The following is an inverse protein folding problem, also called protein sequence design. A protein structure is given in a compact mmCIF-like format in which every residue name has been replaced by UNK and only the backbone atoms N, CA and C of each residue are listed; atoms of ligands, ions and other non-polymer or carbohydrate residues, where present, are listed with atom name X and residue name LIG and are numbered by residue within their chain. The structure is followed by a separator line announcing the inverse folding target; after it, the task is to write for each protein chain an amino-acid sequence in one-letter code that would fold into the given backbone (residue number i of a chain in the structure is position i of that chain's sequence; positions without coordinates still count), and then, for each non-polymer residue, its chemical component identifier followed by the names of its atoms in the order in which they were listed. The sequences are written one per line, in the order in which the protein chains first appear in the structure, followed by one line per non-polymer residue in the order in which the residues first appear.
data_IF_649575163335
#
_entry.id   IF_649575163335
#
_cell.length_a   1.000
_cell.length_b   1.000
_cell.length_c   1.000
_cell.angle_alpha   90.00
_cell.angle_beta   90.00
_cell.angle_gamma   90.00
#
_symmetry.space_group_name_H-M   'P 1'
#
loop_
_entity.id
_entity.type
_entity.pdbx_description
1 polymer ?
#
# COMPACT_ATOMS: atom_id res chain seq x y z
N UNK A 1 -19.52 2.56 1.69
CA UNK A 1 -19.37 3.72 1.87
C UNK A 1 -18.54 4.01 0.49
N UNK A 2 -18.49 3.49 -1.05
CA UNK A 2 -17.87 3.83 -2.07
C UNK A 2 -19.53 4.56 -2.50
N UNK A 3 -18.70 5.09 -3.36
CA UNK A 3 -19.83 6.35 -4.06
C UNK A 3 -19.29 5.88 -5.68
N UNK A 4 -17.83 5.89 -6.11
CA UNK A 4 -17.41 5.99 -7.11
C UNK A 4 -15.92 4.90 -7.31
N UNK A 5 -15.43 4.62 -8.56
CA UNK A 5 -14.31 3.92 -8.49
C UNK A 5 -13.36 4.49 -9.67
N UNK A 6 -12.03 4.47 -8.97
CA UNK A 6 -11.19 4.79 -10.29
C UNK A 6 -10.85 3.56 -11.16
N UNK A 7 -11.07 3.67 -11.94
CA UNK A 7 -10.68 2.64 -13.47
C UNK A 7 -9.27 3.67 -14.23
N UNK A 8 -8.46 2.64 -14.42
CA UNK A 8 -7.63 2.70 -15.74
C UNK A 8 -8.53 3.00 -16.89
N UNK A 9 -7.27 3.81 -17.54
CA UNK A 9 -7.84 4.29 -19.01
C UNK A 9 -7.54 3.37 -19.88
N UNK A 10 -8.35 3.82 -21.30
CA UNK A 10 -8.01 2.80 -22.55
C UNK A 10 -6.82 2.58 -22.48
N UNK A 11 -6.24 1.21 -22.63
CA UNK A 11 -4.81 0.99 -23.01
C UNK A 11 -3.88 0.96 -21.77
N UNK A 12 -3.90 1.57 -20.29
CA UNK A 12 -3.66 1.44 -19.10
C UNK A 12 -3.17 0.22 -18.75
N UNK A 13 -2.19 -0.41 -17.80
CA UNK A 13 -2.39 -1.48 -16.71
C UNK A 13 -1.49 -0.97 -15.80
N UNK A 14 -0.88 -2.30 -14.99
CA UNK A 14 -0.09 -1.76 -13.66
C UNK A 14 1.32 -1.18 -13.92
N UNK A 15 1.66 -1.35 -15.51
CA UNK A 15 3.32 -0.80 -15.35
C UNK A 15 3.37 0.18 -15.89
N UNK A 16 2.22 0.53 -16.73
CA UNK A 16 1.69 2.10 -17.04
C UNK A 16 1.22 2.95 -15.91
N UNK A 17 0.64 2.72 -15.69
CA UNK A 17 0.10 3.78 -14.21
C UNK A 17 1.08 3.92 -13.34
N UNK A 18 2.22 2.71 -12.97
CA UNK A 18 3.44 2.71 -12.26
C UNK A 18 4.30 3.71 -12.36
N UNK A 19 4.25 4.13 -14.16
CA UNK A 19 5.32 4.60 -15.07
C UNK A 19 4.84 6.25 -14.57
N UNK A 20 3.18 6.73 -14.24
CA UNK A 20 2.87 7.70 -14.62
C UNK A 20 2.55 7.95 -13.06
N UNK A 21 2.70 6.86 -12.22
CA UNK A 21 2.54 7.93 -10.46
C UNK A 21 4.47 8.22 -10.07
N UNK A 22 5.53 7.76 -10.85
CA UNK A 22 6.79 8.26 -10.72
C UNK A 22 6.66 9.29 -11.82
N UNK A 23 6.36 9.60 -12.83
CA UNK A 23 6.46 10.58 -13.43
C UNK A 23 5.49 12.09 -12.81
N UNK A 24 4.58 11.84 -11.59
CA UNK A 24 4.70 12.79 -10.58
C UNK A 24 5.53 13.21 -9.54
N UNK A 25 5.92 11.82 -9.16
CA UNK A 25 6.63 11.95 -7.91
C UNK A 25 8.18 12.29 -8.27
N UNK A 26 8.63 12.38 -9.58
CA UNK A 26 10.11 12.85 -9.33
C UNK A 26 10.16 14.04 -9.87
N UNK A 27 8.91 14.61 -9.77
CA UNK A 27 9.26 16.22 -9.79
C UNK A 27 9.50 17.19 -8.81
N UNK A 28 9.27 16.32 -7.52
CA UNK A 28 9.94 16.94 -6.45
C UNK A 28 11.05 16.47 -5.81
N UNK A 29 11.62 15.21 -6.59
CA UNK A 29 12.85 14.22 -6.19
C UNK A 29 13.89 15.05 -6.19
N UNK A 30 14.83 15.15 -4.56
CA UNK A 30 15.78 16.14 -4.79
C UNK A 30 16.91 15.80 -5.29
N UNK A 31 17.19 14.59 -5.86
CA UNK A 31 18.45 13.83 -6.44
C UNK A 31 18.09 13.04 -7.73
N UNK A 32 19.06 12.78 -8.39
CA UNK A 32 18.72 12.65 -9.97
C UNK A 32 18.43 11.08 -9.97
N UNK A 33 17.33 10.75 -10.70
CA UNK A 33 17.04 9.15 -10.74
C UNK A 33 18.17 7.71 -10.95
N UNK A 34 18.87 8.54 -11.58
CA UNK A 34 20.04 7.43 -11.49
C UNK A 34 20.74 6.68 -9.78
N UNK A 35 20.36 7.68 -9.66
CA UNK A 35 20.94 7.67 -7.86
C UNK A 35 20.20 6.50 -7.17
N UNK A 36 19.32 5.90 -7.83
CA UNK A 36 17.93 4.91 -7.12
C UNK A 36 19.04 3.03 -7.16
N UNK A 37 19.24 2.84 -6.16
CA UNK A 37 19.95 2.00 -5.79
C UNK A 37 19.15 0.43 -6.18
N UNK A 38 18.02 0.93 -5.52
CA UNK A 38 16.72 -0.36 -5.45
C UNK A 38 15.19 0.11 -6.34
N UNK A 39 14.58 -0.57 -6.75
CA UNK A 39 13.56 -0.37 -7.00
C UNK A 39 12.43 -1.88 -6.80
N UNK A 40 11.19 -1.26 -6.17
CA UNK A 40 10.45 -2.39 -5.18
C UNK A 40 9.16 -2.01 -6.16
N UNK A 41 9.03 -3.14 -6.54
CA UNK A 41 7.02 -2.97 -7.46
C UNK A 41 6.68 -3.71 -6.44
N UNK A 42 4.84 -3.76 -5.84
CA UNK A 42 4.52 -3.98 -4.87
C UNK A 42 3.05 -4.14 -5.68
N UNK A 43 2.43 -5.48 -5.83
CA UNK A 43 1.35 -6.02 -7.10
C UNK A 43 1.02 -7.05 -6.75
N UNK A 44 -0.31 -6.94 -7.01
CA UNK A 44 -1.03 -8.46 -7.25
C UNK A 44 -1.56 -8.92 -8.34
N UNK A 45 -1.78 -7.79 -8.93
CA UNK A 45 -2.22 -7.51 -10.69
C UNK A 45 -1.40 -7.30 -11.64
N UNK A 46 -0.26 -7.98 -11.39
CA UNK A 46 0.86 -7.44 -12.58
C UNK A 46 0.45 -7.46 -13.62
N UNK A 47 0.67 -6.50 -15.00
CA UNK A 47 0.43 -6.97 -16.49
C UNK A 47 1.61 -7.54 -16.63
N UNK A 48 2.81 -7.82 -16.12
CA UNK A 48 3.92 -8.99 -16.79
C UNK A 48 4.38 -9.17 -15.66
N UNK A 49 4.74 -10.55 -15.29
CA UNK A 49 5.39 -11.84 -14.49
C UNK A 49 6.74 -11.72 -14.60
N UNK A 50 7.45 -11.85 -15.88
CA UNK A 50 8.75 -11.30 -16.20
C UNK A 50 9.15 -9.93 -16.30
N UNK A 51 8.58 -9.01 -17.08
CA UNK A 51 9.16 -7.91 -17.30
C UNK A 51 8.42 -6.98 -16.39
N UNK A 52 8.48 -6.76 -15.35
CA UNK A 52 7.56 -6.53 -14.25
C UNK A 52 7.69 -4.69 -14.18
N UNK A 53 6.72 -4.17 -13.57
CA UNK A 53 6.92 -2.71 -13.13
C UNK A 53 8.16 -1.98 -12.63
N UNK A 54 9.33 -2.73 -11.71
CA UNK A 54 10.33 -2.25 -11.76
C UNK A 54 11.07 -2.03 -12.86
N UNK A 55 11.02 -3.13 -13.41
CA UNK A 55 12.10 -3.72 -14.63
C UNK A 55 11.77 -1.94 -15.72
N UNK A 56 10.29 -2.14 -16.27
CA UNK A 56 9.77 -1.15 -16.90
C UNK A 56 9.92 0.53 -16.24
N UNK A 57 10.10 1.03 -14.89
CA UNK A 57 10.75 1.97 -14.53
C UNK A 57 12.01 2.23 -14.58
N UNK A 58 12.99 0.96 -14.15
CA UNK A 58 14.43 1.49 -14.60
C UNK A 58 14.77 1.87 -15.91
N UNK A 59 14.39 1.06 -16.73
CA UNK A 59 14.66 0.92 -18.20
C UNK A 59 13.82 2.56 -18.62
N UNK A 60 12.47 3.06 -18.26
CA UNK A 60 12.51 3.97 -18.71
C UNK A 60 13.06 5.27 -18.28
N UNK A 61 13.99 4.90 -17.18
CA UNK A 61 14.54 6.46 -16.89
C UNK A 61 16.34 6.06 -16.84
N UNK A 62 15.76 5.25 -17.37
CA UNK A 62 17.75 4.71 -17.26
C UNK A 62 19.01 4.21 -16.31
N UNK A 63 18.23 3.93 -15.05
CA UNK A 63 18.91 3.64 -13.83
C UNK A 63 19.49 2.44 -13.83
N UNK A 64 20.69 2.45 -14.36
CA UNK A 64 21.69 1.46 -14.76
C UNK A 64 21.83 0.69 -13.50
N UNK A 65 22.33 0.75 -12.20
CA UNK A 65 22.76 0.37 -11.04
C UNK A 65 21.26 -0.35 -10.21
N UNK A 66 20.23 -0.07 -10.07
CA UNK A 66 19.46 -0.31 -9.33
C UNK A 66 18.94 -1.64 -9.23
N UNK A 67 19.18 -2.61 -8.00
CA UNK A 67 18.42 -3.51 -8.05
C UNK A 67 16.71 -3.50 -8.30
N UNK A 68 16.37 -4.45 -9.48
CA UNK A 68 14.68 -4.33 -9.25
C UNK A 68 14.31 -6.06 -8.76
N UNK A 69 12.89 -5.56 -7.77
CA UNK A 69 12.20 -6.63 -6.95
C UNK A 69 10.71 -6.61 -7.35
N UNK A 70 10.11 -7.44 -7.44
CA UNK A 70 8.98 -7.06 -7.65
C UNK A 70 7.92 -8.36 -6.08
N UNK A 71 7.45 -7.76 -5.57
CA UNK A 71 6.96 -8.08 -4.54
C UNK A 71 4.95 -8.07 -4.08
N UNK A 72 4.68 -9.64 -3.92
CA UNK A 72 3.30 -9.67 -3.82
C UNK A 72 2.84 -10.14 -2.30
N UNK A 73 2.08 -9.73 -1.73
CA UNK A 73 1.25 -10.13 -0.37
C UNK A 73 -0.17 -9.67 -0.28
N UNK A 74 -0.63 -9.81 -1.66
CA UNK A 74 -2.61 -9.33 -1.69
C UNK A 74 -1.87 -7.50 -1.48
N UNK A 75 -3.27 -7.15 -0.73
CA UNK A 75 -3.41 -5.69 -0.05
C UNK A 75 -2.20 -5.22 0.66
N UNK A 76 -1.29 -5.93 1.17
CA UNK A 76 -0.15 -5.81 2.28
C UNK A 76 1.05 -5.50 1.66
N UNK A 77 0.91 -5.64 0.13
CA UNK A 77 2.08 -5.59 -0.61
C UNK A 77 3.42 -4.34 -0.17
N UNK A 78 2.69 -2.99 -0.23
CA UNK A 78 2.96 -1.84 -0.13
C UNK A 78 3.71 -2.01 1.08
N UNK A 79 3.45 -2.15 2.22
CA UNK A 79 4.10 -2.16 3.73
C UNK A 79 5.15 -3.21 3.60
N UNK A 80 5.34 -4.23 2.78
CA UNK A 80 5.74 -5.32 2.97
C UNK A 80 7.35 -5.08 2.10
N UNK A 81 6.79 -4.41 1.02
CA UNK A 81 8.26 -3.70 -0.12
C UNK A 81 8.22 -2.62 0.39
N UNK A 82 7.80 -1.81 1.36
CA UNK A 82 8.57 -0.77 2.22
C UNK A 82 9.61 -1.44 3.56
N UNK A 83 9.14 -2.77 3.55
CA UNK A 83 9.82 -3.32 4.62
C UNK A 83 11.30 -3.96 4.05
N UNK A 84 11.13 -4.62 2.55
CA UNK A 84 12.11 -5.02 2.01
C UNK A 84 13.04 -4.36 1.60
N UNK A 85 12.57 -3.01 1.18
CA UNK A 85 13.71 -2.14 1.18
C UNK A 85 14.54 -1.25 2.50
N UNK A 86 13.94 -1.39 3.55
CA UNK A 86 14.43 -1.36 5.28
C UNK A 86 15.67 -2.18 4.82
N UNK A 87 14.98 -3.44 4.83
CA UNK A 87 16.03 -4.69 4.98
C UNK A 87 17.18 -4.40 3.90
N UNK A 88 17.41 -3.74 2.92
CA UNK A 88 18.31 -3.67 1.68
C UNK A 88 18.99 -2.47 2.61
N UNK A 89 18.76 -1.45 2.96
CA UNK A 89 19.26 -0.18 3.74
C UNK A 89 19.93 -0.70 5.00
N UNK A 90 19.31 -1.44 5.84
CA UNK A 90 20.17 -2.18 6.54
C UNK A 90 21.24 -3.04 6.58
N UNK A 91 21.07 -3.61 5.36
CA UNK A 91 22.37 -4.29 4.97
C UNK A 91 23.31 -3.91 4.40
N UNK A 92 23.24 -2.57 3.69
CA UNK A 92 24.16 -1.38 3.02
C UNK A 92 23.85 -1.74 1.63
N UNK A 93 23.64 -2.40 1.31
CA UNK A 93 22.88 -2.71 0.09
C UNK A 93 22.54 -2.43 -1.06
N UNK A 94 21.84 -1.12 -0.44
CA UNK A 94 20.63 0.14 -1.34
C UNK A 94 20.84 1.41 0.25
N UNK A 95 21.03 2.60 -0.56
CA UNK A 95 20.31 4.31 0.00
C UNK A 95 19.55 4.74 -0.29
N UNK A 96 19.05 4.12 -1.75
CA UNK A 96 18.30 5.40 -2.09
C UNK A 96 17.07 4.42 -2.82
N UNK A 97 16.22 4.08 -2.75
CA UNK A 97 14.95 3.13 -2.72
C UNK A 97 13.59 3.68 -3.35
N UNK A 98 13.22 3.33 -4.24
CA UNK A 98 11.77 3.45 -5.02
C UNK A 98 10.85 2.60 -4.71
N UNK A 99 9.79 2.83 -4.45
CA UNK A 99 8.83 2.11 -3.86
C UNK A 99 7.22 2.18 -5.01
N UNK A 100 7.25 1.01 -5.56
CA UNK A 100 5.59 1.77 -6.18
C UNK A 100 5.38 0.75 -6.38
N UNK A 101 3.95 1.08 -5.83
CA UNK A 101 2.71 0.20 -5.63
C UNK A 101 1.66 0.36 -6.74
N UNK A 102 1.29 -0.22 -7.67
CA UNK A 102 -0.20 -0.22 -8.69
C UNK A 102 -0.82 -1.20 -8.52
N UNK A 103 -1.91 -1.44 -9.00
CA UNK A 103 -2.96 -2.51 -9.17
C UNK A 103 -3.86 -1.89 -10.49
N UNK A 104 -4.71 -3.03 -11.29
CA UNK A 104 -5.19 -2.58 -11.91
C UNK A 104 -6.87 -3.99 -11.94
N UNK A 105 -7.06 -4.13 -10.84
CA UNK A 105 -7.98 -4.52 -9.74
C UNK A 105 -8.96 -4.56 -10.89
N UNK A 106 -9.84 -3.70 -11.84
CA UNK A 106 -11.24 -3.76 -12.40
C UNK A 106 -10.75 -4.73 -13.73
N UNK A 107 -9.91 -5.05 -14.17
CA UNK A 107 -9.32 -5.46 -15.44
C UNK A 107 -10.01 -7.21 -14.85
N UNK A 108 -9.78 -7.33 -13.39
CA UNK A 108 -10.11 -8.53 -12.98
C UNK A 108 -11.14 -9.00 -12.40
N UNK A 109 -12.08 -7.79 -12.28
CA UNK A 109 -13.16 -7.83 -11.51
C UNK A 109 -14.34 -8.12 -12.18
N UNK A 110 -15.31 -8.91 -11.54
CA UNK A 110 -16.43 -9.30 -11.98
C UNK A 110 -17.62 -8.07 -11.46
N UNK A 111 -18.04 -7.21 -11.73
CA UNK A 111 -18.78 -6.21 -12.01
C UNK A 111 -20.56 -6.82 -11.87
N UNK A 112 -20.76 -7.71 -11.66
CA UNK A 112 -21.86 -8.48 -11.89
C UNK A 112 -21.95 -9.61 -10.39
N UNK A 113 -20.98 -9.42 -9.77
CA UNK A 113 -21.06 -10.53 -8.59
C UNK A 113 -21.27 -9.57 -7.46
N UNK A 114 -22.34 -10.04 -6.97
CA UNK A 114 -23.37 -9.01 -6.01
C UNK A 114 -22.52 -8.92 -4.61
N UNK A 115 -21.17 -10.01 -4.05
CA UNK A 115 -20.44 -9.78 -3.14
C UNK A 115 -19.11 -8.88 -3.18
N UNK A 116 -18.64 -8.72 -4.01
CA UNK A 116 -17.41 -8.01 -4.34
C UNK A 116 -17.08 -6.83 -5.50
N UNK A 117 -18.07 -7.36 -6.23
CA UNK A 117 -17.66 -6.89 -8.10
C UNK A 117 -17.48 -5.57 -7.42
N UNK A 118 -18.59 -4.70 -6.70
CA UNK A 118 -18.46 -3.19 -6.44
C UNK A 118 -17.95 -2.61 -5.32
N UNK A 119 -16.62 -3.43 -5.24
CA UNK A 119 -15.38 -2.79 -4.39
C UNK A 119 -14.12 -2.25 -5.31
N UNK A 120 -14.15 -3.01 -6.56
CA UNK A 120 -12.28 -2.71 -6.99
C UNK A 120 -12.33 -1.54 -8.04
N UNK A 121 -11.64 -0.64 -7.33
CA UNK A 121 -10.64 0.33 -8.22
C UNK A 121 -9.65 0.28 -8.49
N UNK A 122 -8.85 1.18 -9.17
CA UNK A 122 -7.50 0.49 -9.92
C UNK A 122 -6.75 2.16 -9.26
N UNK A 123 -5.51 1.63 -9.02
CA UNK A 123 -4.61 3.11 -8.89
C UNK A 123 -3.04 2.76 -8.74
N UNK A 124 -2.31 3.79 -8.72
CA UNK A 124 -0.84 3.40 -8.13
C UNK A 124 -0.18 4.68 -7.51
N UNK A 125 1.13 3.78 -6.90
CA UNK A 125 1.94 5.22 -5.92
C UNK A 125 2.96 5.18 -6.13
N UNK A 126 4.02 5.80 -5.63
CA UNK A 126 5.36 5.76 -5.92
C UNK A 126 6.04 6.71 -4.97
N UNK A 127 6.82 6.23 -3.95
CA UNK A 127 7.69 6.78 -2.88
C UNK A 127 8.90 6.54 -3.01
N UNK A 128 9.40 7.81 -3.37
CA UNK A 128 11.04 7.66 -2.66
C UNK A 128 11.65 7.58 -1.39
N UNK A 129 12.37 6.60 -1.07
CA UNK A 129 12.70 7.07 0.02
C UNK A 129 14.68 6.94 0.57
N UNK A 130 15.50 7.24 1.00
CA UNK A 130 16.64 7.01 1.60
C UNK A 130 17.01 6.95 2.86
N UNK A 131 18.44 6.93 2.77
CA UNK A 131 19.13 6.73 4.27
C UNK A 131 19.45 7.87 4.97
N UNK A 132 19.54 8.81 3.99
CA UNK A 132 19.33 10.68 4.43
C UNK A 132 18.17 11.15 3.83
N UNK A 133 18.08 12.50 5.09
CA UNK A 133 17.15 13.34 4.59
C UNK A 133 17.64 14.50 3.51
N UNK A 134 16.84 14.90 2.95
CA UNK A 134 17.07 16.18 1.87
C UNK A 134 16.36 17.07 2.41
N UNK A 135 15.01 17.11 2.77
CA UNK A 135 14.30 18.28 3.48
C UNK A 135 13.65 18.41 4.50
N UNK A 136 13.52 19.02 4.94
CA UNK A 136 12.56 19.47 6.16
C UNK A 136 11.03 18.61 6.41
N UNK A 137 10.42 18.89 5.05
CA UNK A 137 9.60 17.71 4.95
C UNK A 137 9.17 16.50 4.45
N UNK A 138 10.48 15.91 4.49
CA UNK A 138 10.56 14.35 4.79
C UNK A 138 10.11 13.60 5.83
N UNK A 139 9.11 12.77 5.65
CA UNK A 139 8.73 12.21 6.63
C UNK A 139 9.78 11.17 6.73
N UNK A 140 10.04 11.17 8.66
CA UNK A 140 11.29 9.57 8.76
C UNK A 140 9.86 8.62 9.39
N UNK A 141 10.64 7.23 8.73
CA UNK A 141 10.26 6.10 8.98
C UNK A 141 10.53 5.44 9.94
N UNK A 142 9.84 5.42 11.19
CA UNK A 142 10.15 4.93 12.45
C UNK A 142 10.47 3.32 12.89
N UNK A 143 9.31 3.06 12.41
CA UNK A 143 9.45 1.12 12.49
C UNK A 143 8.46 1.17 11.39
N UNK A 144 8.67 -0.33 10.90
CA UNK A 144 7.54 -0.90 9.82
C UNK A 144 7.46 -2.22 10.73
N UNK A 145 5.68 -2.55 10.36
CA UNK A 145 5.67 -4.31 11.19
C UNK A 145 4.77 -5.29 10.40
N UNK A 146 5.17 -6.29 9.44
CA UNK A 146 4.62 -7.14 8.79
C UNK A 146 4.21 -8.52 9.37
N UNK A 147 3.48 -9.23 9.16
CA UNK A 147 3.05 -10.93 9.45
C UNK A 147 2.18 -11.26 8.44
N UNK A 148 2.97 -12.33 8.21
CA UNK A 148 1.90 -13.48 7.88
C UNK A 148 1.08 -14.17 8.25
N UNK A 149 -0.63 -14.54 7.63
CA UNK A 149 -1.57 -15.06 8.70
C UNK A 149 -2.20 -15.89 8.14
N UNK A 150 -1.15 -16.86 7.10
CA UNK A 150 -2.16 -18.18 6.15
C UNK A 150 -1.67 -19.07 7.39
N UNK A 151 -2.04 -19.29 8.24
CA UNK A 151 -1.92 -20.72 9.02
C UNK A 151 -3.70 -20.52 9.65
N UNK A 152 -4.24 -18.86 9.43
CA UNK A 152 -6.05 -18.82 10.18
C UNK A 152 -6.91 -20.18 9.00
N UNK A 153 -7.83 -20.39 9.96
CA UNK A 153 -8.68 -21.76 9.08
C UNK A 153 -9.09 -21.59 7.64
N UNK A 154 -9.56 -19.99 7.35
CA UNK A 154 -10.21 -19.28 6.52
C UNK A 154 -9.47 -18.52 5.07
N UNK A 155 -7.98 -18.43 5.40
CA UNK A 155 -6.83 -17.65 5.06
C UNK A 155 -7.06 -17.84 3.38
N UNK A 156 -6.90 -18.88 3.20
CA UNK A 156 -6.56 -19.85 2.30
C UNK A 156 -7.54 -19.78 0.87
N UNK A 157 -9.19 -19.47 1.41
CA UNK A 157 -10.10 -19.50 0.49
C UNK A 157 -10.78 -18.22 0.55
N UNK A 158 -10.17 -17.01 1.17
CA UNK A 158 -11.04 -15.70 1.59
C UNK A 158 -10.88 -15.02 0.70
N UNK A 159 -9.82 -14.66 -0.32
CA UNK A 159 -9.62 -13.35 -1.51
C UNK A 159 -8.38 -14.62 -2.08
N UNK A 160 -9.18 -14.30 -4.19
CA UNK A 160 -8.84 -15.20 -4.88
C UNK A 160 -8.68 -14.37 -5.88
N UNK A 161 -7.26 -13.93 -6.56
CA UNK A 161 -6.85 -13.32 -7.92
C UNK A 161 -6.67 -14.60 -8.93
N UNK A 162 -7.49 -15.11 -9.70
CA UNK A 162 -7.32 -16.38 -10.88
C UNK A 162 -7.75 -16.21 -12.16
N UNK A 163 -6.82 -15.15 -12.97
CA UNK A 163 -6.79 -14.35 -14.14
C UNK A 163 -7.33 -15.25 -15.03
N UNK A 164 -7.49 -16.95 -15.05
CA UNK A 164 -8.00 -17.69 -15.88
C UNK A 164 -9.22 -18.26 -15.56
N UNK A 165 -9.62 -17.95 -14.25
CA UNK A 165 -10.63 -19.11 -13.30
C UNK A 165 -11.59 -17.91 -12.60
N UNK A 166 -12.28 -17.08 -12.97
CA UNK A 166 -13.03 -15.82 -12.48
C UNK A 166 -12.59 -14.76 -12.31
N UNK A 167 -11.42 -14.53 -12.36
CA UNK A 167 -10.78 -13.41 -12.14
C UNK A 167 -10.16 -13.08 -10.74
N UNK A 168 -11.16 -11.80 -10.06
CA UNK A 168 -10.84 -11.22 -8.49
C UNK A 168 -12.20 -11.52 -7.79
N UNK A 169 -11.88 -12.27 -6.57
CA UNK A 169 -13.20 -12.85 -5.66
C UNK A 169 -13.39 -13.02 -4.11
N UNK A 170 -14.15 -12.73 -3.57
CA UNK A 170 -14.04 -12.35 -1.72
C UNK A 170 -15.24 -13.28 -1.55
N UNK A 171 -15.09 -14.78 -1.39
CA UNK A 171 -15.93 -15.58 -0.93
C UNK A 171 -16.30 -15.98 0.51
N UNK A 172 -15.67 -15.50 1.20
CA UNK A 172 -15.08 -15.00 3.16
C UNK A 172 -15.14 -13.92 2.95
N UNK A 173 -16.12 -13.08 2.39
CA UNK A 173 -15.56 -11.25 2.85
C UNK A 173 -16.36 -11.29 4.48
N UNK A 174 -16.49 -11.96 5.43
CA UNK A 174 -17.18 -11.73 6.72
C UNK A 174 -16.02 -12.06 7.28
N UNK A 175 -15.30 -13.47 7.17
CA UNK A 175 -13.87 -13.18 7.91
C UNK A 175 -12.67 -13.11 7.65
N UNK A 176 -12.63 -11.76 6.08
CA UNK A 176 -11.82 -10.78 5.87
C UNK A 176 -12.11 -10.02 6.60
N UNK A 177 -13.37 -9.56 7.41
CA UNK A 177 -13.69 -8.20 7.76
C UNK A 177 -13.33 -8.39 9.30
N UNK A 178 -13.64 -9.43 9.63
CA UNK A 178 -13.13 -9.45 10.99
C UNK A 178 -11.52 -9.42 11.17
N UNK A 179 -11.38 -10.60 10.66
CA UNK A 179 -9.58 -10.26 10.17
C UNK A 179 -8.62 -9.08 10.40
N UNK A 180 -9.52 -8.40 9.09
CA UNK A 180 -9.06 -7.12 9.00
C UNK A 180 -9.00 -6.10 10.43
N UNK A 181 -10.31 -6.20 11.14
CA UNK A 181 -10.77 -5.36 12.03
C UNK A 181 -9.50 -5.86 13.09
N UNK A 182 -9.37 -6.92 13.22
CA UNK A 182 -8.46 -7.23 14.70
C UNK A 182 -7.00 -6.72 14.23
N UNK A 183 -6.53 -7.26 13.13
CA UNK A 183 -5.00 -7.59 12.97
C UNK A 183 -4.54 -5.65 12.31
N UNK A 184 -5.21 -5.02 11.50
CA UNK A 184 -4.97 -4.33 11.51
C UNK A 184 -4.71 -3.08 12.29
N UNK A 185 -5.54 -3.19 13.56
CA UNK A 185 -5.00 -2.91 15.08
C UNK A 185 -3.92 -3.07 15.62
N UNK A 186 -4.05 -4.47 15.14
CA UNK A 186 -2.84 -5.33 16.23
C UNK A 186 -1.41 -4.62 15.28
N UNK A 187 -1.41 -4.90 14.05
CA UNK A 187 -0.08 -4.18 13.40
C UNK A 187 0.26 -2.53 13.72
N UNK A 188 -0.52 -2.23 14.16
CA UNK A 188 -0.42 -0.46 14.42
C UNK A 188 0.44 -0.40 15.95
N UNK A 189 0.02 -1.37 16.91
CA UNK A 189 0.25 -1.49 18.33
C UNK A 189 1.53 -2.30 17.91
N UNK A 190 1.89 -3.21 17.18
CA UNK A 190 3.21 -3.82 17.14
C UNK A 190 4.03 -2.97 16.53
N UNK A 191 4.01 -2.02 15.26
CA UNK A 191 4.97 -1.46 14.98
C UNK A 191 5.39 0.04 16.25
N UNK A 192 4.26 0.40 16.99
CA UNK A 192 4.60 1.11 18.21
C UNK A 192 5.23 0.76 18.87
N UNK A 193 5.19 -0.62 19.11
CA UNK A 193 6.14 -1.12 20.10
C UNK A 193 8.00 -1.46 19.74
N UNK A 194 7.76 -1.58 18.74
CA UNK A 194 9.14 -1.70 18.10
C UNK A 194 9.87 -0.11 18.15
N UNK A 195 9.17 0.78 18.44
CA UNK A 195 9.94 2.67 18.25
C UNK A 195 8.99 3.03 19.20
N UNK A 196 8.74 2.28 20.86
CA UNK A 196 8.51 3.03 21.88
C UNK A 196 7.57 3.78 21.49
N UNK A 197 6.77 4.31 20.71
CA UNK A 197 5.02 4.65 20.25
C UNK A 197 4.11 4.07 21.09
N UNK A 198 3.16 4.67 21.53
CA UNK A 198 1.53 4.28 21.80
C UNK A 198 0.72 4.51 20.99
N UNK A 199 0.05 3.84 20.66
CA UNK A 199 -1.32 4.04 19.47
C UNK A 199 -2.16 5.54 20.15
N UNK A 200 -2.05 5.66 21.16
CA UNK A 200 -2.66 7.03 21.41
C UNK A 200 -1.94 8.44 20.61
N UNK A 201 -0.35 7.90 20.36
CA UNK A 201 0.52 8.90 20.44
C UNK A 201 0.38 9.66 18.64
N UNK A 202 -0.68 8.55 17.55
CA UNK A 202 -1.05 9.02 16.31
C UNK A 202 -1.94 10.32 16.47
N UNK A 203 -1.48 10.76 15.44
CA UNK A 203 -2.63 12.28 14.88
C UNK A 203 -3.33 11.42 14.11
N UNK A 204 -2.60 10.62 13.16
CA UNK A 204 -3.91 10.35 12.03
C UNK A 204 -2.86 9.12 11.65
N UNK A 205 -4.38 8.21 10.96
CA UNK A 205 -3.99 6.50 10.42
C UNK A 205 -4.43 6.81 9.14
N UNK A 206 -3.67 6.34 8.43
CA UNK A 206 -3.83 5.76 6.92
C UNK A 206 -4.42 4.67 6.54
N UNK A 207 -5.45 4.07 6.99
CA UNK A 207 -5.52 2.41 6.50
C UNK A 207 -5.86 1.86 5.12
N UNK A 208 -5.52 0.68 4.70
CA UNK A 208 -6.34 -0.13 3.26
C UNK A 208 -7.59 0.27 3.24
N UNK A 209 -7.81 0.75 2.61
CA UNK A 209 -9.21 1.12 1.80
C UNK A 209 -10.05 0.35 0.76
N UNK A 210 -10.38 -0.81 1.92
CA UNK A 210 -11.21 -1.86 1.25
C UNK A 210 -12.80 -1.63 1.61
N UNK A 211 -12.85 -0.95 2.55
CA UNK A 211 -14.05 -1.16 2.96
C UNK A 211 -14.79 0.33 4.12
N UNK A 212 -15.64 1.15 4.24
CA UNK A 212 -15.56 2.18 5.39
C UNK A 212 -16.10 1.71 6.76
N UNK A 213 -16.84 0.29 6.33
CA UNK A 213 -16.95 -0.32 7.99
C UNK A 213 -16.03 -0.77 8.45
N UNK A 214 -15.06 -1.47 7.69
CA UNK A 214 -13.70 -1.76 8.67
C UNK A 214 -12.69 -0.36 9.42
N UNK A 215 -12.85 0.65 8.60
CA UNK A 215 -12.20 1.90 9.13
C UNK A 215 -13.27 2.77 10.85
N UNK A 216 -14.78 2.70 10.18
CA UNK A 216 -15.33 3.14 11.17
C UNK A 216 -15.20 1.79 12.46
N UNK A 217 -14.80 0.85 12.22
CA UNK A 217 -14.52 -0.37 13.69
C UNK A 217 -13.15 -0.14 13.80
N UNK A 218 -12.05 0.11 12.92
CA UNK A 218 -11.26 0.30 13.72
C UNK A 218 -11.32 1.41 14.48
N UNK A 219 -12.20 2.93 14.25
CA UNK A 219 -11.44 3.93 14.86
C UNK A 219 -12.22 3.69 15.94
N UNK A 220 -13.88 3.16 15.45
CA UNK A 220 -14.10 2.72 17.57
C UNK A 220 -13.63 1.39 18.44
N UNK A 221 -12.49 0.47 17.87
CA UNK A 221 -11.84 0.06 18.94
C UNK A 221 -11.04 0.49 19.37
N UNK A 222 -10.57 1.68 18.37
CA UNK A 222 -8.85 2.26 18.75
C UNK A 222 -9.72 3.81 19.81
N UNK A 223 -10.65 4.43 19.71
CA UNK A 223 -11.06 5.67 20.27
C UNK A 223 -10.65 6.72 20.05
N UNK A 224 -10.04 6.29 18.47
CA UNK A 224 -9.86 7.69 17.41
C UNK A 224 -11.20 8.18 17.16
N UNK A 225 -11.60 9.32 16.87
CA UNK A 225 -12.78 10.24 15.64
C UNK A 225 -12.05 9.80 14.31
N UNK A 226 -13.43 9.69 13.60
CA UNK A 226 -13.17 9.42 12.10
C UNK A 226 -12.23 10.54 11.54
N UNK A 227 -12.48 11.58 11.88
CA UNK A 227 -11.45 12.21 11.46
C UNK A 227 -10.33 12.34 11.55
N UNK A 228 -9.83 11.35 11.92
CA UNK A 228 -8.05 11.21 12.28
C UNK A 228 -7.72 9.85 11.50
N UNK A 229 -9.02 9.56 10.47
CA UNK A 229 -8.64 9.04 9.34
C UNK A 229 -8.68 9.27 8.26
N UNK A 230 -7.05 8.68 7.52
CA UNK A 230 -7.43 10.12 6.36
C UNK A 230 -7.65 9.12 5.29
N UNK A 231 -8.74 9.57 4.12
CA UNK A 231 -10.24 8.07 3.77
C UNK A 231 -10.06 8.69 2.13
N UNK A 232 -10.20 8.04 1.45
CA UNK A 232 -10.21 8.40 -0.02
C UNK A 232 -11.17 7.26 -0.62
N UNK A 233 -11.44 6.27 0.25
CA UNK A 233 -12.43 5.22 -0.70
C UNK A 233 -13.52 5.81 -0.91
N UNK A 234 -14.39 6.38 -0.82
CA UNK A 234 -15.59 7.18 -1.45
C UNK A 234 -15.60 7.29 -3.02
N UNK A 235 -14.26 8.46 -3.32
CA UNK A 235 -14.41 8.05 -4.37
C UNK A 235 -13.84 7.31 -5.52
N UNK A 236 -12.30 6.46 -5.08
CA UNK A 236 -12.10 6.04 -5.29
C UNK A 236 -11.87 4.33 -5.13
N UNK A 237 -12.75 4.01 -4.66
CA UNK A 237 -13.38 2.11 -4.32
C UNK A 237 -11.96 1.82 -3.32
N UNK A 238 -12.13 0.05 -3.77
CA UNK A 238 -10.92 -0.50 -3.15
C UNK A 238 -9.65 -0.37 -4.10
N UNK A 239 -8.33 0.08 -3.86
CA UNK A 239 -7.62 0.09 -5.19
C UNK A 239 -6.70 -0.98 -4.93
N UNK A 240 -6.53 -1.59 -3.86
CA UNK A 240 -5.83 -3.09 -3.62
C UNK A 240 -4.26 -1.96 -2.69
N UNK A 241 -3.46 -2.78 -2.78
CA UNK A 241 -2.37 -2.25 -2.21
C UNK A 241 -1.72 -1.10 -1.55
N UNK A 242 -1.66 -0.23 -3.22
CA UNK A 242 -1.65 1.40 -2.59
C UNK A 242 -2.34 1.95 -1.91
N UNK A 243 -3.73 1.56 -1.61
CA UNK A 243 -4.58 2.59 -1.16
C UNK A 243 -4.39 3.48 -0.23
N UNK A 244 -3.55 3.01 0.88
CA UNK A 244 -3.41 3.42 2.11
C UNK A 244 -2.23 4.66 1.68
N UNK A 245 -1.04 4.86 1.05
CA UNK A 245 -0.24 5.32 0.43
C UNK A 245 -1.09 6.36 -0.27
N UNK A 246 -1.57 5.55 -1.19
CA UNK A 246 -2.87 6.73 -2.31
C UNK A 246 -3.38 7.66 -1.23
N UNK A 247 -3.92 7.40 -0.44
CA UNK A 247 -5.01 7.85 0.94
C UNK A 247 -4.03 8.93 1.35
N UNK A 248 -2.88 8.78 2.43
CA UNK A 248 -1.96 9.87 2.33
C UNK A 248 -1.82 10.53 1.42
N UNK A 249 -1.00 10.57 0.60
CA UNK A 249 -0.81 11.48 -0.42
C UNK A 249 -2.38 12.38 -0.52
N UNK A 250 -3.54 12.30 -0.85
CA UNK A 250 -4.29 12.78 -1.29
C UNK A 250 -5.07 13.67 -0.13
N UNK A 251 -4.16 13.31 1.07
CA UNK A 251 -4.63 14.16 2.61
C UNK A 251 -3.31 15.04 3.24
N UNK A 252 -2.17 14.87 2.46
CA UNK A 252 -0.75 15.36 3.27
C UNK A 252 -1.16 16.80 3.28
N UNK A 253 -1.96 17.78 3.21
CA UNK A 253 -2.29 18.76 3.42
C UNK A 253 -2.78 18.97 4.53
N UNK A 254 -3.34 17.93 5.20
CA UNK A 254 -3.94 18.33 6.59
C UNK A 254 -2.75 17.54 7.76
N UNK A 255 -1.44 17.02 6.97
CA UNK A 255 -0.63 16.78 8.01
C UNK A 255 0.36 17.45 8.02
N UNK A 256 1.28 17.68 9.48
CA UNK A 256 1.72 18.85 9.85
C UNK A 256 3.26 18.37 10.72
N UNK A 257 4.27 19.11 10.02
CA UNK A 257 5.28 18.89 10.78
C UNK A 257 5.12 18.41 12.11
N UNK A 258 5.48 17.35 12.94
CA UNK A 258 5.75 17.34 14.49
C UNK A 258 4.34 15.90 14.30
N UNK A 259 3.86 15.75 13.48
CA UNK A 259 2.74 14.46 13.27
C UNK A 259 2.78 12.87 13.00
N UNK A 260 2.76 11.91 14.01
CA UNK A 260 2.77 11.16 14.13
C UNK A 260 1.52 10.14 12.79
N UNK A 261 2.25 9.63 11.90
CA UNK A 261 0.95 9.15 11.14
C UNK A 261 1.66 7.47 11.29
N UNK A 262 0.05 6.46 11.05
CA UNK A 262 0.34 5.45 11.37
C UNK A 262 -0.18 4.76 10.15
N UNK A 263 0.57 3.94 9.03
CA UNK A 263 -0.15 3.27 8.10
C UNK A 263 -0.84 1.62 8.39
N UNK A 264 -1.67 1.21 8.15
CA UNK A 264 -2.15 -0.53 8.36
C UNK A 264 -2.57 -0.72 7.01
N UNK A 265 -2.34 -2.39 6.94
CA UNK A 265 -2.65 -2.90 5.81
C UNK A 265 -3.55 -4.44 6.51
N UNK A 266 -4.30 -4.75 5.39
CA UNK A 266 -4.57 -6.13 5.72
C UNK A 266 -4.99 -6.83 4.56
N UNK A 267 -4.58 -7.89 4.30
CA UNK A 267 -4.37 -8.49 2.78
C UNK A 267 -4.92 -9.84 2.59
N UNK A 268 -5.33 -10.62 1.57
CA UNK A 268 -5.73 -12.06 0.98
C UNK A 268 -4.73 -12.58 1.45
N UNK A 269 -4.86 -13.99 1.83
CA UNK A 269 -3.62 -15.24 2.43
C UNK A 269 -3.59 -15.65 3.60
N UNK A 270 -3.74 -14.89 4.75
CA UNK A 270 -3.22 -13.55 4.94
C UNK A 270 -2.39 -13.27 5.31
N UNK A 271 -2.21 -11.52 5.18
CA UNK A 271 -1.23 -11.17 5.72
C UNK A 271 -1.74 -9.55 6.48
N UNK A 272 -0.91 -9.19 7.25
CA UNK A 272 -1.30 -7.93 7.82
C UNK A 272 0.50 -6.84 7.56
N UNK A 273 0.13 -5.39 7.90
CA UNK A 273 1.46 -4.73 8.17
C UNK A 273 0.88 -3.12 8.79
N UNK A 274 1.80 -2.47 9.33
CA UNK A 274 1.70 -1.65 9.52
C UNK A 274 3.07 -0.92 9.48
N UNK A 275 3.47 0.42 9.25
CA UNK A 275 4.35 1.83 9.30
C UNK A 275 4.17 2.82 9.89
N UNK A 276 4.73 3.12 10.92
CA UNK A 276 4.72 4.69 11.80
C UNK A 276 5.77 5.54 10.71
N UNK A 277 4.85 6.74 10.60
CA UNK A 277 6.00 7.83 10.03
C UNK A 277 5.56 9.19 10.92
N UNK A 278 6.86 9.86 10.91
CA UNK A 278 7.03 11.33 11.89
C UNK A 278 7.34 12.35 10.86
N UNK A 279 6.09 13.01 10.60
CA UNK A 279 6.65 14.08 9.49
C UNK A 279 7.39 15.49 10.64
#
# INVERSE_FOLDING_TARGET
GIKTRSKAGIGENTNTMAVKAVDVAVKDLPYPMEEIDLIVAATYSPYDTVTTAAHTIQHRYHIENAQCLSVSSACSSFINAMEVAEGYFALGKARKALVIASEHNTKYANETDPQSGHLWGDGAVAVFISTESYSEKDARILSIYTRGLGYLPKAMSAVHLLPKDGGISMPEGRDVFMNACHYMVDALRKAGERCGKKLEDLNYISSHQANQRIIRNIAHQTGFPESCFLMNIEPRGNTGCPSCAISLSENLDKVKRGDLVGLTVFGGGYSCGAMLLQF
#
